data_IF_917357030932
#
_entry.id   IF_917357030932
#
_cell.length_a   1.000
_cell.length_b   1.000
_cell.length_c   1.000
_cell.angle_alpha   90.00
_cell.angle_beta   90.00
_cell.angle_gamma   90.00
#
_symmetry.space_group_name_H-M   'P 1'
#
loop_
_entity.id
_entity.type
_entity.pdbx_description
1 polymer ?
#
# COMPACT_ATOMS: atom_id res chain seq x y z
N UNK A 1 -5.97 -18.99 13.16
CA UNK A 1 -6.12 -17.77 13.70
C UNK A 1 -8.29 -17.28 13.88
N UNK A 2 -8.27 -17.07 16.09
CA UNK A 2 -9.60 -16.70 15.99
C UNK A 2 -9.38 -15.22 16.41
N UNK A 3 -10.19 -14.23 15.96
CA UNK A 3 -10.60 -12.82 16.02
C UNK A 3 -11.43 -12.24 16.98
N UNK A 4 -11.26 -11.66 18.15
CA UNK A 4 -11.93 -11.05 18.81
C UNK A 4 -12.71 -9.67 18.15
N UNK A 5 -13.51 -9.56 17.32
CA UNK A 5 -14.11 -8.77 16.37
C UNK A 5 -14.49 -7.17 17.47
N UNK A 6 -14.85 -7.80 18.72
CA UNK A 6 -15.01 -6.89 19.45
C UNK A 6 -13.76 -5.90 20.11
N UNK A 7 -12.89 -6.37 20.43
CA UNK A 7 -11.93 -5.69 20.79
C UNK A 7 -11.33 -5.08 19.72
N UNK A 8 -11.02 -5.05 18.67
CA UNK A 8 -10.46 -4.83 17.47
C UNK A 8 -11.67 -3.69 16.58
N UNK A 9 -12.59 -3.72 16.76
CA UNK A 9 -13.52 -2.86 16.35
C UNK A 9 -13.26 -1.08 17.50
N UNK A 10 -13.12 -1.28 18.68
CA UNK A 10 -12.54 -0.51 19.72
C UNK A 10 -11.10 -0.10 19.38
N UNK A 11 -10.39 -1.00 19.08
CA UNK A 11 -9.00 -0.71 18.48
C UNK A 11 -8.90 0.49 17.23
N UNK A 12 -9.64 0.16 16.33
CA UNK A 12 -9.60 0.71 15.19
C UNK A 12 -10.91 2.03 14.94
N UNK A 13 -11.27 2.27 16.52
CA UNK A 13 -12.23 3.05 16.84
C UNK A 13 -13.84 3.04 15.65
N UNK A 14 -13.91 1.75 15.43
CA UNK A 14 -15.09 1.37 14.79
C UNK A 14 -16.35 1.04 15.48
N UNK A 15 -16.18 0.95 17.29
CA UNK A 15 -17.25 0.66 17.93
C UNK A 15 -16.85 1.67 19.00
N UNK A 16 -18.16 2.87 18.95
CA UNK A 16 -18.11 3.70 19.83
C UNK A 16 -18.76 3.74 21.20
N UNK A 17 -19.58 2.91 21.49
CA UNK A 17 -20.41 2.31 22.25
C UNK A 17 -20.82 1.10 21.75
N UNK A 18 -21.93 0.61 23.18
CA UNK A 18 -22.06 -1.09 23.20
C UNK A 18 -23.78 -0.67 21.61
N UNK A 19 -24.20 0.36 21.21
CA UNK A 19 -25.24 0.52 20.21
C UNK A 19 -24.40 1.11 19.22
N UNK A 20 -23.68 1.77 19.18
CA UNK A 20 -23.12 2.67 18.15
C UNK A 20 -22.11 2.13 17.63
N UNK A 21 -21.74 1.66 16.20
CA UNK A 21 -21.29 1.35 15.30
C UNK A 21 -20.71 1.49 14.52
N UNK A 22 -19.37 1.71 13.19
CA UNK A 22 -19.47 1.86 11.61
C UNK A 22 -18.93 0.63 11.29
N UNK A 23 -19.34 0.75 9.65
CA UNK A 23 -18.62 0.26 8.82
C UNK A 23 -18.64 0.38 7.91
N UNK A 24 -17.79 -0.30 6.57
CA UNK A 24 -17.70 0.27 5.48
C UNK A 24 -16.41 -0.08 4.90
N UNK A 25 -16.41 -0.37 3.60
CA UNK A 25 -15.31 -1.06 2.55
C UNK A 25 -13.44 -0.14 3.06
N UNK A 26 -13.69 0.92 2.93
CA UNK A 26 -12.51 1.31 3.34
C UNK A 26 -12.01 0.82 5.15
N UNK A 27 -13.16 0.73 6.38
CA UNK A 27 -12.72 0.25 7.75
C UNK A 27 -12.05 -1.67 7.34
N UNK A 28 -13.13 -2.28 6.57
CA UNK A 28 -12.81 -3.89 6.29
C UNK A 28 -11.12 -4.07 5.56
N UNK A 29 -11.04 -3.24 4.54
CA UNK A 29 -9.19 -3.18 3.95
C UNK A 29 -8.83 -2.59 5.41
N UNK A 30 -8.85 -1.46 6.11
CA UNK A 30 -8.22 -1.27 7.36
C UNK A 30 -7.77 -2.38 8.53
N UNK A 31 -9.24 -2.99 8.26
CA UNK A 31 -8.90 -4.61 9.40
C UNK A 31 -8.13 -5.64 8.98
N UNK A 32 -8.24 -5.48 7.24
CA UNK A 32 -7.21 -6.87 6.63
C UNK A 32 -6.03 -6.64 6.37
N UNK A 33 -5.58 -5.22 6.91
CA UNK A 33 -4.35 -4.45 6.88
C UNK A 33 -3.57 -4.95 8.14
N UNK A 34 -4.16 -4.36 9.05
CA UNK A 34 -3.98 -4.82 10.83
C UNK A 34 -4.00 -6.09 11.18
N UNK A 35 -4.72 -7.15 10.72
CA UNK A 35 -4.42 -8.80 10.34
C UNK A 35 -3.31 -9.36 10.01
N UNK A 36 -2.91 -8.66 8.43
CA UNK A 36 -2.09 -9.49 8.09
C UNK A 36 -0.55 -9.04 8.26
N UNK A 37 -1.27 -7.40 8.62
CA UNK A 37 0.29 -6.74 9.36
C UNK A 37 1.13 -6.04 8.16
N UNK A 38 1.64 -5.14 8.57
CA UNK A 38 2.53 -4.18 7.43
C UNK A 38 3.66 -5.09 6.55
N UNK A 39 3.93 -5.98 7.04
CA UNK A 39 5.06 -6.52 6.97
C UNK A 39 4.68 -7.62 5.76
N UNK A 40 3.30 -8.05 5.30
CA UNK A 40 2.28 -8.71 4.51
C UNK A 40 2.34 -7.91 3.22
N UNK A 41 2.40 -6.69 3.53
CA UNK A 41 1.65 -5.62 1.65
C UNK A 41 3.57 -5.37 1.62
N UNK A 42 4.29 -5.20 2.95
CA UNK A 42 5.91 -4.47 2.07
C UNK A 42 6.67 -5.77 1.42
N UNK A 43 6.33 -6.97 1.75
CA UNK A 43 6.47 -8.29 0.97
C UNK A 43 5.89 -8.69 -0.47
N UNK A 44 4.18 -7.90 -0.55
CA UNK A 44 4.31 -8.08 -1.82
C UNK A 44 4.73 -6.51 -2.65
N UNK A 45 5.08 -5.41 -2.07
CA UNK A 45 5.80 -4.74 -3.17
C UNK A 45 7.01 -4.85 -3.43
N UNK A 46 7.73 -5.96 -2.42
CA UNK A 46 8.92 -6.40 -2.98
C UNK A 46 8.85 -7.56 -3.96
N UNK A 47 8.25 -8.64 -3.93
CA UNK A 47 7.76 -9.36 -4.92
C UNK A 47 7.31 -9.05 -6.03
N UNK A 48 6.55 -7.48 -6.28
CA UNK A 48 6.27 -6.73 -7.46
C UNK A 48 7.71 -6.33 -7.88
N UNK A 49 7.72 -5.52 -7.07
CA UNK A 49 9.79 -4.95 -7.58
C UNK A 49 10.37 -6.22 -7.90
N UNK A 50 10.73 -7.12 -7.40
CA UNK A 50 11.53 -7.89 -7.82
C UNK A 50 11.43 -8.66 -9.47
N UNK A 51 10.17 -8.24 -9.73
CA UNK A 51 10.03 -9.23 -10.96
C UNK A 51 9.61 -10.57 -11.36
N UNK A 52 9.53 -11.21 -10.29
CA UNK A 52 9.53 -12.61 -9.95
C UNK A 52 7.83 -13.13 -10.42
N UNK A 53 7.92 -14.53 -10.51
CA UNK A 53 6.77 -14.67 -11.01
C UNK A 53 5.75 -15.11 -9.59
N UNK A 54 4.94 -14.53 -10.06
CA UNK A 54 3.53 -14.24 -8.85
C UNK A 54 3.35 -12.57 -8.71
N UNK A 55 4.50 -11.92 -9.53
CA UNK A 55 4.12 -10.48 -9.38
C UNK A 55 2.93 -9.60 -9.84
N UNK A 56 2.26 -10.52 -10.97
CA UNK A 56 0.92 -9.63 -11.42
C UNK A 56 0.44 -10.12 -10.32
N UNK A 57 0.24 -11.20 -9.58
CA UNK A 57 -0.69 -11.79 -8.52
C UNK A 57 -0.49 -10.65 -7.08
N UNK A 58 1.00 -10.62 -7.17
CA UNK A 58 0.76 -9.60 -5.70
C UNK A 58 0.61 -7.66 -6.09
N UNK A 59 0.73 -7.66 -7.39
CA UNK A 59 -0.22 -6.38 -7.54
C UNK A 59 -1.43 -6.29 -7.58
N UNK A 60 -2.26 -7.70 -7.96
CA UNK A 60 -3.83 -7.69 -7.58
C UNK A 60 -4.04 -7.27 -6.43
N UNK A 61 -3.49 -8.40 -5.07
CA UNK A 61 -3.67 -8.36 -4.23
C UNK A 61 -3.72 -6.68 -3.46
N UNK A 62 -2.58 -5.82 -4.22
CA UNK A 62 -2.26 -4.61 -3.48
C UNK A 62 -3.32 -3.73 -4.63
N UNK A 63 -3.61 -3.92 -5.59
CA UNK A 63 -4.55 -3.11 -6.48
C UNK A 63 -5.75 -3.33 -5.68
N UNK A 64 -6.20 -4.30 -5.29
CA UNK A 64 -8.01 -4.82 -5.07
C UNK A 64 -7.48 -3.72 -3.06
N UNK A 65 -6.83 -4.15 -2.57
CA UNK A 65 -6.57 -3.50 -0.36
C UNK A 65 -6.19 -2.30 -0.66
N UNK A 66 -4.93 -1.76 -1.82
CA UNK A 66 -4.99 -0.35 -1.81
C UNK A 66 -4.25 -0.23 -0.32
N UNK A 67 -3.30 -0.96 0.58
CA UNK A 67 -2.79 -0.99 1.73
C UNK A 67 -1.80 0.24 2.28
N UNK A 68 -2.22 1.00 2.93
CA UNK A 68 -1.14 2.51 3.73
C UNK A 68 0.27 1.57 3.86
N UNK A 69 0.66 0.88 4.11
CA UNK A 69 1.84 0.01 4.47
C UNK A 69 2.72 -0.01 2.99
N UNK A 70 1.87 -0.75 2.20
CA UNK A 70 2.61 -1.33 0.51
C UNK A 70 2.39 0.14 -0.36
N UNK A 71 1.71 0.98 0.36
CA UNK A 71 1.70 2.61 -1.02
C UNK A 71 3.00 3.47 -0.44
N UNK A 72 3.25 3.52 1.17
CA UNK A 72 4.70 3.30 1.80
C UNK A 72 5.84 3.30 1.46
N UNK A 73 6.06 2.11 1.15
CA UNK A 73 7.45 1.15 1.00
C UNK A 73 7.00 1.39 -0.22
N UNK A 74 6.36 1.44 -1.47
CA UNK A 74 6.69 1.58 -2.99
C UNK A 74 7.66 3.49 -2.78
N UNK A 75 6.69 4.14 -1.82
CA UNK A 75 7.87 5.63 -1.82
C UNK A 75 8.66 5.39 -1.19
N UNK A 76 9.51 4.22 -0.02
CA UNK A 76 10.44 4.40 0.41
C UNK A 76 11.27 3.45 -0.80
N UNK A 77 11.14 2.42 -1.28
CA UNK A 77 12.40 2.03 -2.38
C UNK A 77 12.49 3.44 -3.17
N UNK A 78 11.71 3.91 -3.84
CA UNK A 78 12.07 5.29 -4.87
C UNK A 78 13.21 5.92 -4.43
N UNK A 79 12.68 6.34 -3.15
CA UNK A 79 13.63 7.26 -2.12
C UNK A 79 14.91 6.67 -1.53
N UNK A 80 15.11 5.24 -1.38
CA UNK A 80 16.28 4.73 -0.92
C UNK A 80 16.96 3.87 -1.75
N UNK A 81 16.25 3.10 -2.83
CA UNK A 81 17.13 2.17 -3.43
C UNK A 81 17.98 2.88 -4.47
N UNK A 82 19.28 2.28 -4.89
CA UNK A 82 20.07 2.56 -5.90
C UNK A 82 20.15 2.11 -7.16
N UNK A 83 19.41 0.99 -7.36
CA UNK A 83 18.71 0.29 -8.50
C UNK A 83 18.07 1.14 -9.25
N UNK A 84 18.32 1.83 -10.26
CA UNK A 84 17.14 2.27 -11.30
C UNK A 84 15.36 1.48 -11.47
N UNK A 85 15.73 0.31 -11.93
CA UNK A 85 14.61 -0.59 -12.15
C UNK A 85 13.58 -0.29 -11.01
N UNK A 86 14.01 -1.06 -9.99
CA UNK A 86 13.47 -1.18 -8.47
C UNK A 86 12.56 0.08 -8.20
N UNK A 87 13.48 1.49 -8.60
CA UNK A 87 13.00 2.85 -8.25
C UNK A 87 11.56 3.04 -9.31
N UNK A 88 11.96 2.66 -10.69
CA UNK A 88 10.97 2.83 -11.55
C UNK A 88 9.84 1.65 -11.03
N UNK A 89 9.79 0.51 -10.89
CA UNK A 89 8.66 -0.30 -10.70
C UNK A 89 8.19 0.15 -9.47
N UNK A 90 8.89 0.69 -8.07
CA UNK A 90 8.22 1.25 -7.15
C UNK A 90 6.96 2.38 -8.04
N UNK A 91 7.75 3.42 -8.67
CA UNK A 91 6.51 4.14 -9.04
C UNK A 91 5.77 3.46 -10.16
N UNK A 92 6.05 2.80 -10.77
CA UNK A 92 4.81 2.13 -11.72
C UNK A 92 3.80 1.54 -10.96
N UNK A 93 4.17 0.84 -9.58
CA UNK A 93 3.47 0.43 -8.55
C UNK A 93 1.88 1.37 -8.27
N UNK A 94 2.27 2.67 -7.99
CA UNK A 94 1.74 3.36 -6.63
C UNK A 94 0.54 3.79 -7.34
N UNK A 95 0.07 3.89 -8.73
CA UNK A 95 -1.24 4.05 -9.48
C UNK A 95 -2.03 3.13 -8.91
N UNK A 96 -1.75 1.67 -8.87
CA UNK A 96 -2.64 0.74 -8.36
C UNK A 96 -2.98 0.73 -6.90
N UNK A 97 -1.91 1.24 -6.29
CA UNK A 97 -1.81 1.00 -4.69
C UNK A 97 -2.68 2.12 -3.79
N UNK A 98 -2.54 3.06 -4.81
CA UNK A 98 -2.59 4.58 -4.46
C UNK A 98 -3.85 5.12 -4.14
N UNK A 99 -4.16 6.13 -2.85
CA UNK A 99 -4.99 7.07 -2.64
C UNK A 99 -4.35 8.81 -2.74
N UNK A 100 -5.37 9.52 -2.85
CA UNK A 100 -5.30 10.67 -2.83
C UNK A 100 -3.87 11.38 -1.83
N UNK A 101 -3.32 10.47 -0.85
CA UNK A 101 -2.32 10.79 -0.38
C UNK A 101 -0.76 10.82 -1.27
N UNK A 102 -1.05 9.89 -2.30
CA UNK A 102 -0.05 9.58 -3.32
C UNK A 102 0.50 11.28 -4.14
N UNK A 103 -0.86 12.38 -4.16
CA UNK A 103 -0.72 13.83 -4.73
C UNK A 103 0.00 14.02 -3.89
N UNK A 104 0.94 14.20 -2.36
CA UNK A 104 2.03 14.72 -2.23
C UNK A 104 3.55 14.47 -2.75
N UNK A 105 3.45 13.27 -3.29
CA UNK A 105 4.95 13.08 -3.71
C UNK A 105 4.93 13.17 -5.09
N UNK A 106 4.00 13.38 -5.94
CA UNK A 106 4.26 13.82 -6.99
C UNK A 106 5.05 14.76 -7.80
N UNK A 107 5.40 16.14 -6.56
CA UNK A 107 6.71 17.13 -7.11
C UNK A 107 7.65 16.21 -7.13
N UNK A 108 7.93 15.25 -6.21
CA UNK A 108 9.44 14.31 -6.35
C UNK A 108 9.72 13.71 -7.31
N UNK A 109 8.87 12.92 -7.95
CA UNK A 109 8.83 12.10 -9.16
C UNK A 109 8.39 12.85 -10.58
N UNK A 110 8.56 13.95 -10.90
CA UNK A 110 8.21 14.73 -12.14
C UNK A 110 9.79 15.33 -11.82
N UNK A 111 10.50 16.05 -10.92
CA UNK A 111 11.23 16.51 -10.52
C UNK A 111 12.67 15.59 -10.52
N UNK A 112 12.32 14.03 -10.60
CA UNK A 112 13.69 12.81 -10.80
C UNK A 112 14.57 13.07 -11.80
N UNK A 113 15.39 13.24 -12.23
CA UNK A 113 16.43 13.21 -13.20
C UNK A 113 16.10 11.41 -13.86
N UNK A 114 15.34 10.72 -13.57
CA UNK A 114 15.24 9.62 -14.53
C UNK A 114 13.55 10.16 -15.21
N UNK A 115 13.90 9.92 -16.87
CA UNK A 115 12.41 10.70 -17.60
C UNK A 115 11.56 8.91 -17.52
N UNK A 116 12.14 8.26 -17.19
CA UNK A 116 10.84 6.89 -17.23
C UNK A 116 10.43 7.10 -15.95
N UNK A 117 10.78 7.49 -14.61
CA UNK A 117 9.83 8.13 -13.53
C UNK A 117 8.97 9.05 -13.80
N UNK A 118 9.30 10.29 -14.26
CA UNK A 118 8.77 11.42 -14.83
C UNK A 118 7.39 10.93 -15.93
N UNK A 119 7.59 10.09 -16.55
CA UNK A 119 6.22 9.68 -17.65
C UNK A 119 5.56 9.21 -16.96
N UNK A 120 5.73 8.06 -15.39
CA UNK A 120 4.81 7.27 -15.06
C UNK A 120 3.96 8.33 -14.33
N UNK A 121 4.01 9.52 -14.35
CA UNK A 121 3.25 10.59 -13.34
C UNK A 121 1.67 11.03 -14.06
#
# INVERSE_FOLDING_TARGET
>A
MKVNWSILARELGTLIDSQNEMGGSDLGIQVIEHLLGSDFFEQAVEHYVSGEAGSELARSVLLRLRPWSGMKHCYAIFKASKNSDERVMAVELLPYVGDRRVLGWIPEFLADPDRTIQNLC
#
